data_IF_295360627886
#
_entry.id   IF_295360627886
#
_cell.length_a   1.000
_cell.length_b   1.000
_cell.length_c   1.000
_cell.angle_alpha   90.00
_cell.angle_beta   90.00
_cell.angle_gamma   90.00
#
_symmetry.space_group_name_H-M   'P 1'
#
loop_
_entity.id
_entity.type
_entity.pdbx_description
1 polymer ?
#
# COMPACT_ATOMS: atom_id res chain seq x y z
N UNK A 1 17.61 -62.24 -35.54
CA UNK A 1 16.56 -62.03 -35.21
C UNK A 1 16.29 -61.86 -33.95
N UNK A 2 17.08 -61.95 -32.18
CA UNK A 2 17.15 -61.64 -31.07
C UNK A 2 17.64 -60.14 -30.95
N UNK A 3 18.49 -59.90 -31.52
CA UNK A 3 19.20 -58.89 -31.48
C UNK A 3 18.31 -57.65 -31.77
N UNK A 4 17.80 -57.57 -33.24
CA UNK A 4 17.19 -56.96 -33.72
C UNK A 4 15.64 -56.20 -33.03
N UNK A 5 15.33 -57.06 -32.32
CA UNK A 5 13.85 -57.18 -31.22
C UNK A 5 14.44 -56.54 -30.13
N UNK A 6 15.56 -56.61 -29.27
CA UNK A 6 16.16 -55.97 -28.55
C UNK A 6 16.44 -54.51 -28.59
N UNK A 7 17.05 -54.01 -30.16
CA UNK A 7 17.30 -52.98 -30.43
C UNK A 7 16.26 -51.90 -30.68
N UNK A 8 15.07 -52.74 -30.90
CA UNK A 8 13.77 -52.14 -31.26
C UNK A 8 13.23 -52.02 -29.95
N UNK A 9 13.42 -52.71 -29.49
CA UNK A 9 12.38 -52.37 -27.73
C UNK A 9 12.99 -51.46 -26.98
N UNK A 10 14.81 -51.49 -26.77
CA UNK A 10 15.47 -50.29 -26.53
C UNK A 10 14.71 -49.07 -27.35
N UNK A 11 15.07 -48.69 -28.39
CA UNK A 11 14.74 -47.28 -28.97
C UNK A 11 13.37 -47.30 -28.97
N UNK A 12 11.79 -47.70 -28.71
CA UNK A 12 10.64 -47.65 -28.04
C UNK A 12 10.74 -46.87 -26.49
N UNK A 13 11.60 -48.04 -26.10
CA UNK A 13 11.55 -47.32 -24.28
C UNK A 13 12.40 -46.04 -24.51
N UNK A 14 13.32 -45.64 -25.07
CA UNK A 14 14.28 -44.27 -25.26
C UNK A 14 12.46 -43.17 -25.24
N UNK A 15 12.00 -43.41 -26.15
CA UNK A 15 10.82 -43.11 -26.98
C UNK A 15 9.71 -42.79 -26.11
N UNK A 16 9.53 -43.32 -25.19
CA UNK A 16 8.24 -43.39 -24.06
C UNK A 16 9.10 -42.69 -23.30
N UNK A 17 10.74 -42.41 -22.62
CA UNK A 17 10.71 -41.70 -21.59
C UNK A 17 11.03 -40.36 -21.94
N UNK A 18 11.44 -39.51 -23.36
CA UNK A 18 11.22 -38.78 -23.82
C UNK A 18 10.11 -37.92 -23.79
N UNK A 19 8.72 -38.99 -24.35
CA UNK A 19 7.34 -38.58 -24.15
C UNK A 19 7.08 -38.30 -22.90
N UNK A 20 7.12 -39.32 -21.65
CA UNK A 20 6.72 -39.15 -20.44
C UNK A 20 7.66 -37.79 -19.41
N UNK A 21 8.71 -37.91 -19.73
CA UNK A 21 9.66 -36.61 -19.65
C UNK A 21 9.15 -35.42 -20.08
N UNK A 22 9.03 -34.98 -21.22
CA UNK A 22 7.75 -33.82 -22.41
C UNK A 22 7.05 -33.54 -21.53
N UNK A 23 6.47 -34.29 -21.05
CA UNK A 23 5.05 -33.78 -20.28
C UNK A 23 4.79 -33.12 -18.66
N UNK A 24 6.02 -33.80 -18.15
CA UNK A 24 6.39 -33.33 -17.11
C UNK A 24 7.62 -31.75 -17.11
N UNK A 25 7.96 -31.82 -18.08
CA UNK A 25 9.04 -30.47 -18.07
C UNK A 25 8.94 -29.13 -18.55
N UNK A 26 7.30 -28.61 -18.17
CA UNK A 26 7.30 -27.14 -19.06
C UNK A 26 5.99 -26.64 -17.90
N UNK A 27 6.06 -26.92 -16.56
CA UNK A 27 5.37 -26.00 -15.65
C UNK A 27 5.75 -25.01 -15.45
N UNK A 28 7.45 -24.49 -15.71
CA UNK A 28 7.96 -23.70 -14.83
C UNK A 28 7.09 -22.23 -15.26
N UNK A 29 6.48 -21.39 -14.76
CA UNK A 29 5.68 -20.36 -14.50
C UNK A 29 6.93 -19.70 -15.42
N UNK A 30 6.85 -19.47 -16.42
CA UNK A 30 7.70 -18.20 -16.77
C UNK A 30 7.39 -16.79 -16.69
N UNK A 31 7.79 -16.48 -15.74
CA UNK A 31 7.65 -14.61 -15.24
C UNK A 31 7.40 -14.30 -16.19
N UNK A 32 6.47 -13.45 -16.16
CA UNK A 32 6.02 -12.16 -17.38
C UNK A 32 7.35 -11.22 -17.01
N UNK A 33 7.48 -11.02 -18.59
CA UNK A 33 8.39 -9.59 -18.57
C UNK A 33 8.23 -8.45 -17.69
N UNK A 34 8.81 -8.21 -17.13
CA UNK A 34 8.65 -7.17 -16.09
C UNK A 34 8.81 -5.42 -16.86
N UNK A 35 7.74 -4.85 -16.81
CA UNK A 35 7.36 -3.67 -17.86
C UNK A 35 7.49 -2.97 -16.11
N UNK A 36 7.92 -1.51 -17.21
CA UNK A 36 7.59 -0.08 -16.16
C UNK A 36 6.23 0.19 -16.43
N UNK A 37 5.71 0.38 -15.48
CA UNK A 37 4.15 0.93 -15.11
C UNK A 37 4.68 2.62 -14.00
N UNK A 38 3.19 2.99 -14.71
CA UNK A 38 3.18 4.68 -14.78
C UNK A 38 2.60 4.77 -12.74
N UNK A 39 3.16 5.75 -12.32
CA UNK A 39 2.89 5.44 -10.92
C UNK A 39 1.59 5.82 -10.43
N UNK A 40 1.34 6.95 -11.85
CA UNK A 40 -0.15 7.30 -11.06
C UNK A 40 -1.02 7.20 -12.15
N UNK A 41 -1.72 7.75 -11.87
CA UNK A 41 -3.33 7.56 -12.74
C UNK A 41 -3.61 9.38 -13.19
N UNK A 42 -3.98 9.82 -14.26
CA UNK A 42 -4.50 11.16 -14.82
C UNK A 42 -5.25 11.92 -13.53
N UNK A 43 -6.37 11.20 -13.02
CA UNK A 43 -7.31 12.04 -11.77
C UNK A 43 -6.02 11.93 -10.76
N UNK A 44 -5.28 10.67 -10.56
CA UNK A 44 -4.86 11.22 -9.12
C UNK A 44 -2.91 11.87 -9.53
N UNK A 45 -2.91 12.26 -10.10
CA UNK A 45 -1.56 12.95 -10.79
C UNK A 45 -2.29 14.80 -10.88
N UNK A 46 -3.49 15.06 -11.26
CA UNK A 46 -3.93 16.10 -11.13
C UNK A 46 -4.31 16.51 -9.59
N UNK A 47 -4.93 15.37 -8.43
CA UNK A 47 -5.21 15.44 -7.30
C UNK A 47 -3.74 15.73 -6.72
N UNK A 48 -2.69 14.81 -6.88
CA UNK A 48 -1.62 15.16 -6.46
C UNK A 48 -0.75 16.41 -6.71
N UNK A 49 -0.97 17.25 -7.60
CA UNK A 49 -0.95 18.49 -8.06
C UNK A 49 -1.28 19.66 -7.21
N UNK A 50 -2.59 19.37 -6.96
CA UNK A 50 -3.69 20.38 -6.50
C UNK A 50 -3.47 20.44 -4.78
N UNK A 51 -3.02 18.96 -3.98
CA UNK A 51 -2.67 19.21 -3.12
C UNK A 51 -1.44 19.39 -2.50
N UNK A 52 -0.47 19.32 -3.48
CA UNK A 52 0.89 20.17 -2.79
C UNK A 52 0.72 21.73 -3.08
N UNK A 53 0.32 21.68 -3.74
CA UNK A 53 -0.01 23.43 -4.33
C UNK A 53 -0.93 24.28 -2.65
N UNK A 54 -1.86 23.07 -2.39
CA UNK A 54 -2.71 23.85 -1.02
C UNK A 54 -1.98 23.78 0.87
N UNK A 55 -1.41 22.76 0.39
CA UNK A 55 -0.14 22.16 1.67
C UNK A 55 0.88 22.06 1.42
N UNK A 56 1.85 23.23 1.20
CA UNK A 56 3.08 23.23 0.71
C UNK A 56 4.10 23.04 2.40
N UNK A 57 3.68 23.03 3.11
CA UNK A 57 4.14 22.59 4.35
C UNK A 57 4.19 21.05 4.91
N UNK A 58 2.98 20.65 4.25
CA UNK A 58 3.04 19.08 4.81
C UNK A 58 3.37 18.11 3.30
N UNK A 59 3.95 16.96 4.18
CA UNK A 59 4.38 15.66 3.01
C UNK A 59 3.32 15.45 2.22
N UNK A 60 3.02 14.98 1.14
CA UNK A 60 2.09 13.81 0.86
C UNK A 60 3.04 12.82 0.62
N UNK A 61 2.09 11.74 0.79
CA UNK A 61 3.11 10.77 0.14
C UNK A 61 1.82 9.39 -0.30
N UNK A 62 1.98 9.20 -1.82
CA UNK A 62 1.60 8.45 -2.30
C UNK A 62 2.02 7.10 -2.39
N UNK A 63 0.70 6.04 -2.80
CA UNK A 63 0.44 4.90 -2.85
C UNK A 63 1.17 4.06 -1.41
N UNK A 64 0.28 4.43 -0.25
CA UNK A 64 1.18 3.94 1.17
C UNK A 64 0.58 2.35 1.13
N UNK A 65 1.00 1.35 1.27
CA UNK A 65 0.77 0.35 2.23
C UNK A 65 0.17 0.51 3.28
N UNK A 66 -1.43 -0.14 3.60
CA UNK A 66 -1.68 -0.10 4.90
C UNK A 66 -0.78 -0.50 6.18
N UNK A 67 0.34 -1.51 5.58
CA UNK A 67 0.87 -2.29 6.07
C UNK A 67 2.29 -0.88 7.00
N UNK A 68 1.88 -0.25 6.58
CA UNK A 68 2.88 1.00 6.82
C UNK A 68 1.91 2.46 8.02
N UNK A 69 0.96 1.98 7.69
CA UNK A 69 0.09 2.53 8.76
C UNK A 69 -0.57 2.17 9.96
N UNK A 70 -0.89 0.54 9.85
CA UNK A 70 -1.36 -0.34 10.84
C UNK A 70 -0.87 -1.53 11.25
N UNK A 71 -0.43 -1.29 12.61
CA UNK A 71 -0.04 -2.67 13.09
C UNK A 71 -1.28 -3.16 14.26
N UNK A 72 -0.89 -4.12 13.89
CA UNK A 72 -1.96 -5.67 14.82
C UNK A 72 -0.85 -6.56 15.37
N UNK A 73 -1.73 -7.37 16.63
CA UNK A 73 -0.87 -8.37 17.01
C UNK A 73 -0.92 -9.75 16.70
N UNK A 74 -2.40 -9.63 15.91
CA UNK A 74 -2.73 -10.85 14.94
C UNK A 74 -2.82 -10.54 13.95
N UNK A 75 -1.58 -12.25 13.72
CA UNK A 75 -1.22 -12.11 11.52
C UNK A 75 -2.82 -12.37 10.99
N UNK A 76 -3.44 -13.07 11.50
CA UNK A 76 -5.27 -13.25 11.00
C UNK A 76 -5.48 -12.12 10.35
N UNK A 77 -4.98 -10.59 11.59
CA UNK A 77 -5.94 -9.60 11.22
C UNK A 77 -5.05 -8.88 10.43
N UNK A 78 -3.61 -8.64 9.88
CA UNK A 78 -2.66 -8.71 9.21
C UNK A 78 -3.41 -9.01 7.91
N UNK A 79 -3.25 -10.18 7.80
CA UNK A 79 -3.55 -10.88 6.36
C UNK A 79 -4.77 -9.86 5.59
N UNK A 80 -6.04 -9.21 6.81
CA UNK A 80 -7.19 -9.19 5.88
C UNK A 80 -7.03 -7.18 5.11
N UNK A 81 -5.58 -6.52 5.80
CA UNK A 81 -5.30 -5.17 5.18
C UNK A 81 -3.82 -5.82 4.37
N UNK A 82 -3.01 -6.59 4.33
CA UNK A 82 -1.61 -6.87 3.43
C UNK A 82 -1.72 -6.34 2.16
N UNK A 83 -2.51 -6.18 1.60
CA UNK A 83 -2.46 -5.89 0.23
C UNK A 83 -3.15 -5.02 0.29
N UNK A 84 -3.64 -4.03 1.13
CA UNK A 84 -4.41 -2.93 0.46
C UNK A 84 -3.31 -1.34 0.84
N UNK A 85 -3.59 -0.53 -0.32
CA UNK A 85 -3.18 0.47 -0.47
C UNK A 85 -3.70 2.08 -0.57
N UNK A 86 -3.54 2.73 0.35
CA UNK A 86 -3.98 4.57 0.31
C UNK A 86 -3.50 4.77 -0.35
N UNK A 87 -4.52 5.86 -1.51
CA UNK A 87 -4.10 6.84 -2.56
C UNK A 87 -2.94 7.88 -2.07
N UNK A 88 -3.80 8.43 -1.15
CA UNK A 88 -2.85 9.51 -0.31
C UNK A 88 -2.92 9.47 0.79
N UNK A 89 -1.48 9.71 1.59
CA UNK A 89 -1.71 9.94 3.04
C UNK A 89 -0.73 11.32 3.72
N UNK A 90 -1.13 12.30 3.88
CA UNK A 90 -0.99 13.60 4.12
C UNK A 90 -0.60 13.57 5.39
N UNK A 91 1.08 14.08 5.88
CA UNK A 91 1.07 13.94 6.69
C UNK A 91 1.79 15.64 7.38
N UNK A 92 1.92 15.84 8.99
CA UNK A 92 2.17 17.07 9.09
C UNK A 92 3.73 17.51 8.83
N UNK A 93 4.39 18.78 9.32
CA UNK A 93 5.28 19.17 9.23
C UNK A 93 6.49 17.63 10.60
N UNK A 94 5.51 17.28 11.76
CA UNK A 94 6.25 16.53 12.45
C UNK A 94 6.47 14.79 11.97
N UNK A 95 5.99 14.86 10.55
CA UNK A 95 5.65 13.60 9.66
C UNK A 95 4.28 12.45 10.77
N UNK A 96 3.60 12.99 11.33
CA UNK A 96 2.60 12.42 12.04
C UNK A 96 1.61 11.97 10.58
N UNK A 97 0.54 11.22 10.55
CA UNK A 97 -0.20 11.45 9.52
C UNK A 97 -1.29 12.26 10.43
N UNK A 98 -1.52 13.29 9.19
CA UNK A 98 -3.07 14.02 9.60
C UNK A 98 -4.19 13.76 9.16
N UNK A 99 -4.16 13.35 7.71
CA UNK A 99 -5.49 12.26 6.65
C UNK A 99 -4.99 11.65 5.94
N UNK A 100 -5.76 10.59 5.78
CA UNK A 100 -5.72 9.66 4.50
C UNK A 100 -7.39 10.19 3.34
N UNK A 101 -6.90 10.47 2.08
CA UNK A 101 -7.21 10.91 1.20
C UNK A 101 -7.36 9.51 0.18
N UNK A 102 -8.15 9.45 -0.27
CA UNK A 102 -8.80 7.55 -1.33
C UNK A 102 -9.49 8.14 -2.31
N UNK A 103 -9.24 8.30 -3.69
CA UNK A 103 -9.69 8.26 -5.00
C UNK A 103 -10.62 7.43 -5.20
N UNK A 104 -11.69 7.80 -5.33
CA UNK A 104 -12.32 6.23 -6.13
C UNK A 104 -12.37 6.27 -7.93
N UNK A 105 -12.17 5.52 -8.39
CA UNK A 105 -12.33 5.85 -9.79
C UNK A 105 -13.87 5.54 -10.25
N UNK A 106 -14.65 6.47 -11.05
CA UNK A 106 -15.79 6.24 -11.21
C UNK A 106 -16.13 4.94 -12.60
N UNK A 107 -14.82 4.87 -13.27
CA UNK A 107 -14.76 4.04 -14.12
C UNK A 107 -14.53 2.58 -13.34
N UNK A 108 -14.17 2.47 -12.01
CA UNK A 108 -13.65 1.17 -11.39
C UNK A 108 -14.98 0.43 -11.49
N UNK A 109 -15.64 -0.46 -11.67
CA UNK A 109 -16.91 -1.37 -11.22
C UNK A 109 -16.34 -2.18 -10.34
N UNK A 110 -15.55 -1.83 -9.33
CA UNK A 110 -14.37 -1.73 -8.24
C UNK A 110 -16.40 -1.76 -7.00
N UNK A 111 -16.56 -3.04 -6.07
CA UNK A 111 -17.40 -3.42 -5.24
C UNK A 111 -17.16 -2.10 -4.16
N UNK A 112 -18.22 -1.31 -3.77
CA UNK A 112 -18.40 -0.38 -2.48
C UNK A 112 -18.22 -1.09 -1.37
N UNK A 113 -18.62 -2.56 -0.95
CA UNK A 113 -18.08 -2.98 0.25
C UNK A 113 -16.90 -2.97 0.16
N UNK A 114 -15.97 -3.36 -0.40
CA UNK A 114 -14.34 -3.17 -0.32
C UNK A 114 -14.07 -1.86 -0.35
N UNK A 115 -14.59 -0.85 -0.45
CA UNK A 115 -14.12 0.80 0.08
C UNK A 115 -14.42 0.68 1.16
N UNK A 116 -15.88 0.25 1.53
CA UNK A 116 -16.45 1.24 3.01
C UNK A 116 -15.46 0.29 4.51
N UNK A 117 -14.66 -1.44 3.68
CA UNK A 117 -14.33 -1.73 4.61
C UNK A 117 -12.84 -1.39 4.62
N UNK A 118 -12.33 -0.80 4.14
CA UNK A 118 -10.96 -0.10 4.06
C UNK A 118 -10.91 1.13 4.54
N UNK A 119 -12.36 1.94 4.68
CA UNK A 119 -12.59 3.14 5.32
C UNK A 119 -12.89 2.71 7.09
N UNK A 120 -13.25 1.69 7.09
CA UNK A 120 -13.77 1.43 8.25
C UNK A 120 -12.33 0.78 9.14
N UNK A 121 -11.60 -0.11 8.69
CA UNK A 121 -10.20 -0.03 9.21
C UNK A 121 -9.41 1.00 9.66
N UNK A 122 -9.25 1.82 8.80
CA UNK A 122 -8.76 3.40 8.62
C UNK A 122 -9.43 4.09 10.22
N UNK A 123 -10.50 3.80 10.19
CA UNK A 123 -11.15 4.81 11.03
C UNK A 123 -11.40 4.02 12.57
N UNK A 124 -11.27 3.36 12.67
CA UNK A 124 -10.84 1.91 13.89
C UNK A 124 -9.39 2.46 14.28
N UNK A 125 -8.33 2.83 13.24
CA UNK A 125 -7.36 3.03 13.89
C UNK A 125 -6.76 4.48 14.39
N UNK A 126 -7.89 5.14 14.39
CA UNK A 126 -8.10 6.59 15.00
C UNK A 126 -7.70 7.52 13.17
N UNK A 127 -7.48 6.79 12.21
CA UNK A 127 -6.96 8.26 10.96
C UNK A 127 -8.25 8.57 10.58
N UNK A 128 -8.45 9.49 10.08
CA UNK A 128 -9.15 10.82 9.13
C UNK A 128 -9.21 10.06 8.07
N UNK A 129 -9.95 9.63 7.54
CA UNK A 129 -10.31 8.91 6.02
C UNK A 129 -11.20 10.43 5.19
N UNK A 130 -10.42 10.87 4.13
CA UNK A 130 -11.16 11.60 3.12
C UNK A 130 -11.51 11.38 1.90
N UNK A 131 -12.64 10.75 1.57
CA UNK A 131 -13.45 9.89 0.15
C UNK A 131 -13.79 10.79 -0.59
N UNK A 132 -13.34 11.09 -2.03
CA UNK A 132 -13.51 11.43 -2.90
C UNK A 132 -13.79 10.36 -4.27
N UNK A 133 -15.68 10.72 -4.84
CA UNK A 133 -15.84 9.65 -5.56
C UNK A 133 -15.31 10.42 -7.04
N UNK A 134 -15.15 11.38 -7.41
CA UNK A 134 -14.18 12.44 -8.67
C UNK A 134 -13.29 13.31 -8.29
N UNK A 135 -12.22 13.80 -9.10
CA UNK A 135 -10.98 14.30 -9.26
C UNK A 135 -11.63 15.65 -8.44
N UNK A 136 -10.92 15.48 -7.31
CA UNK A 136 -11.16 17.06 -6.47
C UNK A 136 -11.30 18.32 -6.30
N UNK A 137 -11.76 19.16 -6.01
CA UNK A 137 -12.17 20.36 -6.99
C UNK A 137 -11.15 21.14 -5.98
N UNK A 138 -9.91 22.61 -6.27
CA UNK A 138 -9.48 22.45 -5.63
C UNK A 138 -9.48 23.50 -4.50
N UNK A 139 -11.22 23.85 -4.30
CA UNK A 139 -11.74 24.99 -3.03
C UNK A 139 -12.40 23.55 -2.30
N UNK A 140 -13.12 22.59 -2.79
CA UNK A 140 -13.22 21.31 -1.58
C UNK A 140 -12.01 20.67 -0.61
N UNK A 141 -10.83 20.39 -1.59
CA UNK A 141 -9.97 19.98 -0.97
C UNK A 141 -8.97 21.21 0.31
N UNK A 142 -9.75 22.34 -0.27
CA UNK A 142 -9.09 23.49 0.76
C UNK A 142 -10.24 23.64 2.10
N UNK A 143 -11.47 23.78 1.61
CA UNK A 143 -11.75 23.47 2.97
C UNK A 143 -11.86 22.37 3.81
N UNK A 144 -11.61 21.12 3.26
CA UNK A 144 -11.67 20.29 4.13
C UNK A 144 -10.39 20.18 5.33
N UNK A 145 -9.16 20.56 4.30
CA UNK A 145 -7.97 20.99 5.45
C UNK A 145 -8.05 22.52 6.31
N UNK A 146 -8.63 23.36 5.60
CA UNK A 146 -8.94 24.35 6.78
C UNK A 146 -9.53 24.25 8.07
N UNK A 147 -10.81 23.63 7.86
CA UNK A 147 -11.32 23.33 9.08
C UNK A 147 -10.90 22.19 10.01
N UNK A 148 -10.11 21.75 9.92
CA UNK A 148 -8.73 20.50 10.07
C UNK A 148 -7.55 21.23 11.20
N UNK A 149 -6.80 22.59 10.36
CA UNK A 149 -6.10 23.56 10.85
C UNK A 149 -6.84 24.30 12.34
N UNK A 150 -8.15 24.21 12.18
CA UNK A 150 -8.88 25.00 13.46
C UNK A 150 -9.18 23.49 14.39
N UNK A 151 -9.63 22.69 13.90
CA UNK A 151 -9.84 21.52 14.93
C UNK A 151 -8.51 21.05 15.59
N UNK A 152 -7.53 20.86 15.29
CA UNK A 152 -5.97 20.21 15.86
C UNK A 152 -5.48 21.22 16.62
N UNK A 153 -5.76 23.06 16.24
CA UNK A 153 -5.31 23.94 17.34
C UNK A 153 -5.69 23.95 18.62
N UNK A 154 -7.01 22.99 18.62
CA UNK A 154 -7.91 23.43 20.27
C UNK A 154 -7.72 22.18 20.69
N UNK A 155 -7.19 20.30 19.97
CA UNK A 155 -6.82 19.48 20.06
C UNK A 155 -5.30 19.75 20.62
N UNK A 156 -4.52 20.08 19.89
CA UNK A 156 -3.04 20.26 20.76
C UNK A 156 -2.99 21.23 21.61
N UNK A 157 -3.93 22.06 22.03
CA UNK A 157 -3.94 23.03 23.20
C UNK A 157 -4.25 21.72 24.39
N UNK A 158 -5.30 21.37 24.32
CA UNK A 158 -5.98 20.30 25.50
C UNK A 158 -4.27 18.69 25.54
N UNK A 159 -3.87 18.56 24.61
CA UNK A 159 -3.26 17.33 24.63
C UNK A 159 -1.75 17.64 25.32
N UNK A 160 -1.47 19.41 25.32
CA UNK A 160 0.27 19.69 25.77
C UNK A 160 -0.21 19.82 26.98
N UNK A 161 -1.16 19.91 27.66
CA UNK A 161 -1.52 19.94 29.18
C UNK A 161 -1.48 18.40 29.65
N UNK A 162 -1.96 17.33 28.97
CA UNK A 162 -1.90 15.82 29.12
C UNK A 162 -0.42 14.73 29.12
N UNK A 163 0.57 16.00 27.75
CA UNK A 163 1.80 15.30 27.76
C UNK A 163 2.73 15.27 28.94
N UNK A 164 2.92 16.23 29.90
CA UNK A 164 3.00 16.22 31.16
C UNK A 164 3.27 14.86 32.04
N UNK A 165 2.49 14.19 31.33
CA UNK A 165 2.09 13.23 32.15
C UNK A 165 3.16 11.68 31.63
N UNK A 166 3.52 11.90 30.99
CA UNK A 166 4.30 10.37 29.96
C UNK A 166 5.24 10.73 29.36
N UNK A 167 6.60 11.59 30.38
CA UNK A 167 7.78 11.35 29.71
C UNK A 167 8.60 10.08 30.40
N UNK A 168 8.23 9.37 30.45
CA UNK A 168 8.72 7.83 31.39
C UNK A 168 9.68 6.88 30.67
N UNK A 169 10.16 7.32 29.12
CA UNK A 169 11.11 6.77 28.33
C UNK A 169 12.53 7.91 28.19
N UNK A 170 13.20 7.05 28.86
CA UNK A 170 15.03 7.52 29.02
C UNK A 170 15.20 7.38 27.39
N UNK A 171 15.80 8.53 26.87
CA UNK A 171 16.39 8.26 25.38
C UNK A 171 17.60 7.43 25.81
N UNK A 172 17.22 5.75 25.01
CA UNK A 172 18.38 5.36 24.13
C UNK A 172 19.45 6.37 23.22
N UNK A 173 20.29 6.21 23.59
CA UNK A 173 21.05 6.70 22.79
C UNK A 173 21.35 5.88 21.59
N UNK A 174 20.92 5.90 20.63
CA UNK A 174 21.13 4.76 19.57
C UNK A 174 22.37 5.17 18.88
N UNK A 175 23.11 4.20 18.98
CA UNK A 175 24.58 3.91 18.42
C UNK A 175 24.64 3.44 17.17
N UNK A 176 25.05 4.86 16.13
CA UNK A 176 24.70 4.34 14.60
C UNK A 176 25.51 3.29 14.19
N UNK A 177 25.18 2.06 13.80
CA UNK A 177 26.29 1.22 13.30
C UNK A 177 26.55 1.50 11.71
N UNK A 178 27.60 2.13 10.95
CA UNK A 178 27.65 2.05 10.00
C UNK A 178 28.64 0.87 9.26
N UNK A 179 27.16 0.04 8.27
CA UNK A 179 27.28 -0.80 7.09
C UNK A 179 28.45 -0.49 6.36
N UNK A 180 29.69 -0.47 6.31
CA UNK A 180 30.45 -0.74 5.22
C UNK A 180 30.04 -1.72 3.80
N UNK A 181 29.99 -1.26 3.00
CA UNK A 181 29.52 -1.79 1.85
C UNK A 181 30.09 -1.24 0.23
#
# INVERSE_FOLDING_TARGET
MMIYILVGSLLLMCVLFMAWKSLESNTKQQDSALKQRAIFNISEQITFTRLKEILPQSTVLAHVSFDALLTTKYSRTRHKYRNMVADFVVLDKHYQVSAIITLDDPMALRRPQNAQYQDALLEMAGYRVIRYEDVPEYYQLRQDFLIEKTTHQQFDRSAADSIKKYDFYPNLDRKKIRILG
#
